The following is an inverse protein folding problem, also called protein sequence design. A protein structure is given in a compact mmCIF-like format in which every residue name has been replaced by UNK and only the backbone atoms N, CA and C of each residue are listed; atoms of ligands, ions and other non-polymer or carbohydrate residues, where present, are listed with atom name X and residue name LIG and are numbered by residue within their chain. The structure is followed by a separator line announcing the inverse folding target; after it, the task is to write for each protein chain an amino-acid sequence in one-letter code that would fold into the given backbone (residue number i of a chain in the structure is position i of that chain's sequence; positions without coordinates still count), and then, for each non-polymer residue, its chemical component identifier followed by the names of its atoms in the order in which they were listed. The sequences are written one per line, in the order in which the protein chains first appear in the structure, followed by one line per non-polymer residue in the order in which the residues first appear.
data_IF_140958038324
#
_entry.id   IF_140958038324
#
_cell.length_a   1.000
_cell.length_b   1.000
_cell.length_c   1.000
_cell.angle_alpha   90.00
_cell.angle_beta   90.00
_cell.angle_gamma   90.00
#
_symmetry.space_group_name_H-M   'P 1'
#
loop_
_entity.id
_entity.type
_entity.pdbx_description
1 polymer ?
#
# COMPACT_ATOMS: atom_id res chain seq x y z
N UNK A 1 -16.01 -4.75 18.27
CA UNK A 1 -15.84 -3.16 17.44
C UNK A 1 -16.77 -3.24 16.49
N UNK A 2 -17.59 -2.33 15.58
CA UNK A 2 -18.11 -2.28 14.35
C UNK A 2 -17.07 -1.58 13.23
N UNK A 3 -16.43 -1.73 12.04
CA UNK A 3 -15.19 -1.55 11.85
C UNK A 3 -15.43 -1.52 10.38
N UNK A 4 -15.18 0.10 9.98
CA UNK A 4 -15.25 -0.07 7.97
C UNK A 4 -13.40 -0.08 7.52
N UNK A 5 -13.45 -1.33 6.51
CA UNK A 5 -12.25 -0.75 5.79
C UNK A 5 -12.54 -0.83 4.23
N UNK A 6 -12.20 0.56 3.76
CA UNK A 6 -12.64 0.85 2.49
C UNK A 6 -11.21 0.19 2.23
N UNK A 7 -11.70 -0.48 0.36
CA UNK A 7 -10.82 -1.05 -0.60
C UNK A 7 -10.65 -2.93 0.36
N UNK A 8 -11.62 -2.96 1.16
CA UNK A 8 -11.02 -4.37 2.02
C UNK A 8 -11.23 -5.49 0.66
N UNK A 9 -11.71 -5.31 -0.53
CA UNK A 9 -11.42 -6.53 -1.59
C UNK A 9 -9.98 -6.45 -2.56
N UNK A 10 -8.97 -5.89 -2.06
CA UNK A 10 -7.56 -5.61 -2.44
C UNK A 10 -6.63 -6.33 -1.84
N UNK A 11 -5.50 -6.77 -2.05
CA UNK A 11 -4.72 -7.66 -1.24
C UNK A 11 -4.72 -7.24 0.01
N UNK A 12 -4.47 -6.00 0.79
CA UNK A 12 -3.77 -5.62 2.09
C UNK A 12 -5.30 -5.77 2.46
N UNK A 13 -6.11 -5.31 2.10
CA UNK A 13 -7.74 -4.89 2.45
C UNK A 13 -8.51 -6.78 3.09
N UNK A 14 -8.00 -7.46 2.03
CA UNK A 14 -8.58 -8.79 2.55
C UNK A 14 -7.97 -9.50 3.81
N UNK A 15 -6.61 -8.97 4.01
CA UNK A 15 -5.85 -9.32 4.92
C UNK A 15 -6.32 -8.42 6.22
N UNK A 16 -6.73 -7.40 5.89
CA UNK A 16 -6.92 -6.58 7.11
C UNK A 16 -8.35 -7.13 7.79
N UNK A 17 -9.28 -7.29 6.48
CA UNK A 17 -10.67 -7.79 6.77
C UNK A 17 -10.46 -9.22 7.79
N UNK A 18 -9.98 -9.99 7.00
CA UNK A 18 -9.72 -11.75 7.65
C UNK A 18 -9.17 -11.28 8.52
N UNK A 19 -8.03 -10.00 9.45
CA UNK A 19 -7.40 -10.37 10.71
C UNK A 19 -8.36 -9.72 11.76
N UNK A 20 -9.08 -8.63 10.95
CA UNK A 20 -10.16 -8.24 12.05
C UNK A 20 -11.62 -9.01 12.59
N UNK A 21 -11.77 -9.95 11.47
CA UNK A 21 -12.50 -11.08 11.71
C UNK A 21 -12.33 -11.79 12.61
N UNK A 22 -11.12 -12.33 12.70
CA UNK A 22 -10.25 -13.30 13.82
C UNK A 22 -10.20 -12.85 14.86
N UNK A 23 -10.11 -11.22 15.27
CA UNK A 23 -10.23 -10.59 16.84
C UNK A 23 -11.55 -10.50 17.05
N UNK A 24 -12.29 -11.13 16.26
CA UNK A 24 -14.53 -10.80 16.98
C UNK A 24 -14.52 -9.45 16.64
N UNK A 25 -13.92 -8.71 15.45
CA UNK A 25 -14.78 -7.32 15.05
C UNK A 25 -15.77 -7.82 14.31
N UNK A 26 -16.72 -6.81 14.12
CA UNK A 26 -17.85 -6.45 12.82
C UNK A 26 -17.21 -6.22 11.71
N UNK A 27 -16.88 -6.69 10.63
CA UNK A 27 -16.30 -5.71 9.63
C UNK A 27 -17.00 -5.61 8.51
N UNK A 28 -17.15 -3.90 7.97
CA UNK A 28 -18.33 -3.83 6.64
C UNK A 28 -16.47 -3.15 6.05
N UNK A 29 -16.94 -3.97 4.54
CA UNK A 29 -15.91 -3.45 2.98
C UNK A 29 -16.65 -2.80 2.74
N UNK A 30 -16.13 -1.53 2.03
CA UNK A 30 -16.28 -0.57 1.01
C UNK A 30 -15.51 -0.52 -0.17
N UNK A 31 -16.08 -1.03 -1.58
CA UNK A 31 -15.33 -1.45 -2.83
C UNK A 31 -16.33 -0.75 -4.08
N UNK A 32 -15.54 -1.02 -5.10
CA UNK A 32 -16.25 -0.78 -5.90
C UNK A 32 -16.67 -2.15 -6.52
N UNK A 33 -16.33 -3.17 -6.06
CA UNK A 33 -16.70 -4.50 -6.98
C UNK A 33 -17.14 -5.41 -5.39
N UNK A 34 -17.79 -6.91 -5.75
CA UNK A 34 -18.14 -7.46 -4.85
C UNK A 34 -17.31 -8.79 -4.67
N UNK A 35 -16.89 -8.76 -3.76
CA UNK A 35 -15.29 -9.93 -3.59
C UNK A 35 -15.93 -10.89 -3.05
N UNK A 36 -16.24 -12.36 -3.50
CA UNK A 36 -16.56 -14.12 -2.57
C UNK A 36 -16.03 -14.00 -1.67
N UNK A 37 -14.64 -13.52 -1.63
CA UNK A 37 -13.27 -14.07 -0.48
C UNK A 37 -14.01 -13.58 0.61
N UNK A 38 -14.82 -12.20 0.54
CA UNK A 38 -15.20 -11.19 1.80
C UNK A 38 -16.44 -12.44 2.36
N UNK A 39 -17.37 -12.64 1.83
CA UNK A 39 -18.41 -13.36 2.00
C UNK A 39 -18.45 -14.63 2.95
N UNK A 40 -16.95 -15.21 2.65
CA UNK A 40 -16.90 -16.56 3.29
C UNK A 40 -16.04 -16.26 4.70
N UNK A 41 -15.90 -15.31 4.94
CA UNK A 41 -15.52 -14.54 6.17
C UNK A 41 -16.24 -13.79 7.34
N UNK A 42 -17.66 -13.73 6.70
CA UNK A 42 -18.89 -12.57 6.90
C UNK A 42 -18.68 -11.41 7.22
N UNK A 43 -17.28 -11.02 5.85
CA UNK A 43 -17.87 -9.54 5.85
C UNK A 43 -18.87 -8.92 5.37
N UNK A 44 -19.46 -7.82 5.78
CA UNK A 44 -20.51 -7.06 5.05
C UNK A 44 -20.17 -6.20 3.98
N UNK A 45 -20.11 -6.32 2.65
CA UNK A 45 -20.06 -5.56 1.35
C UNK A 45 -20.89 -4.01 1.05
N UNK A 46 -20.23 -3.23 1.12
CA UNK A 46 -21.23 -2.33 0.63
C UNK A 46 -20.37 -1.79 -0.82
N UNK A 47 -21.07 -1.86 -1.89
CA UNK A 47 -20.52 -1.35 -3.21
C UNK A 47 -20.61 0.35 -3.06
N UNK A 48 -19.48 1.15 -3.78
CA UNK A 48 -19.69 2.13 -4.09
C UNK A 48 -18.18 2.63 -4.62
N UNK A 49 -18.03 3.66 -5.17
CA UNK A 49 -16.74 4.57 -5.90
C UNK A 49 -16.01 5.64 -4.81
N UNK A 50 -14.92 5.56 -4.03
CA UNK A 50 -14.96 6.36 -2.93
C UNK A 50 -14.70 7.84 -3.78
N UNK A 51 -14.68 8.33 -4.55
CA UNK A 51 -15.16 9.21 -5.83
C UNK A 51 -16.32 10.21 -5.75
N UNK A 52 -17.08 9.15 -5.30
CA UNK A 52 -18.97 9.78 -5.01
C UNK A 52 -19.28 9.88 -3.69
N UNK A 53 -18.87 10.86 -3.61
CA UNK A 53 -19.24 11.42 -1.74
C UNK A 53 -20.54 10.70 -1.54
N UNK A 54 -21.74 10.86 -2.04
CA UNK A 54 -22.81 10.12 -1.75
C UNK A 54 -22.90 9.29 -1.26
N UNK A 55 -22.15 8.56 -2.14
CA UNK A 55 -21.86 6.54 -1.96
C UNK A 55 -20.97 6.34 -0.68
N UNK A 56 -19.78 7.31 -0.27
CA UNK A 56 -19.14 7.18 1.05
C UNK A 56 -20.05 7.55 2.07
N UNK A 57 -21.20 8.41 1.82
CA UNK A 57 -21.88 9.54 3.04
C UNK A 57 -23.10 7.82 3.55
N UNK A 58 -23.77 7.62 2.62
CA UNK A 58 -24.38 6.87 2.80
C UNK A 58 -23.83 5.14 3.09
N UNK A 59 -22.47 4.74 2.60
CA UNK A 59 -21.69 3.81 3.43
C UNK A 59 -21.99 3.68 5.17
N UNK A 60 -21.76 4.96 5.45
CA UNK A 60 -21.39 5.59 6.96
C UNK A 60 -22.85 5.60 7.58
N UNK A 61 -23.63 6.04 7.37
CA UNK A 61 -25.16 6.26 7.39
C UNK A 61 -25.87 4.75 7.56
N UNK A 62 -25.29 3.67 6.79
CA UNK A 62 -25.72 2.81 6.88
C UNK A 62 -25.06 1.90 7.42
N UNK A 63 -24.02 2.17 8.16
CA UNK A 63 -23.74 1.49 9.76
C UNK A 63 -23.70 0.18 9.92
N UNK A 64 -23.38 -0.77 11.18
CA UNK A 64 -24.08 -1.94 11.50
C UNK A 64 -25.29 -1.70 12.22
N UNK A 65 -26.70 -2.46 11.72
CA UNK A 65 -27.13 -2.14 12.63
C UNK A 65 -28.01 -0.81 12.96
N UNK A 66 -27.61 -0.37 12.69
CA UNK A 66 -27.85 1.02 12.42
C UNK A 66 -27.22 2.17 13.55
N UNK A 67 -25.96 1.45 14.08
CA UNK A 67 -24.75 2.25 15.00
C UNK A 67 -23.53 2.26 14.13
N UNK A 68 -23.07 3.59 14.68
CA UNK A 68 -21.78 4.18 13.63
C UNK A 68 -20.41 3.13 13.84
N UNK A 69 -20.36 3.37 12.81
CA UNK A 69 -18.61 2.68 13.18
C UNK A 69 -17.28 3.25 14.49
N UNK A 70 -16.52 2.32 15.21
CA UNK A 70 -16.01 2.59 16.19
C UNK A 70 -14.73 3.17 15.22
N UNK A 71 -14.48 2.88 14.05
CA UNK A 71 -13.21 3.38 13.31
C UNK A 71 -13.21 2.70 11.95
N UNK A 72 -11.96 3.29 11.23
CA UNK A 72 -11.88 3.05 10.10
C UNK A 72 -10.30 2.46 9.70
N UNK A 73 -10.19 1.82 9.14
CA UNK A 73 -9.03 1.68 7.94
C UNK A 73 -9.03 1.85 6.61
N UNK A 74 -8.58 2.86 5.91
CA UNK A 74 -8.88 3.67 4.77
C UNK A 74 -7.51 3.33 3.94
N UNK A 75 -7.60 2.16 3.79
CA UNK A 75 -6.52 1.26 2.46
C UNK A 75 -7.51 1.50 0.95
N UNK A 76 -8.37 1.66 0.55
CA UNK A 76 -8.79 2.32 -0.81
C UNK A 76 -8.28 2.94 -1.36
N UNK A 77 -7.58 2.58 -3.10
CA UNK A 77 -6.73 3.72 -2.98
C UNK A 77 -6.67 3.45 -4.70
N UNK A 78 -6.86 3.99 -5.74
CA UNK A 78 -6.30 3.88 -7.15
C UNK A 78 -5.05 3.80 -6.83
N UNK A 79 -3.91 2.56 -7.16
CA UNK A 79 -2.58 2.32 -7.53
C UNK A 79 -2.33 1.75 -9.01
N UNK A 80 -0.88 1.95 -9.03
CA UNK A 80 -0.67 1.53 -10.88
C UNK A 80 0.40 2.46 -10.94
N UNK A 81 1.60 2.68 -12.23
CA UNK A 81 2.42 3.39 -12.30
C UNK A 81 1.97 4.01 -13.50
N UNK A 82 0.87 3.77 -14.00
CA UNK A 82 0.84 4.84 -15.12
C UNK A 82 -1.23 5.04 -15.05
N UNK A 83 -1.39 6.50 -16.10
CA UNK A 83 -2.87 7.12 -15.96
C UNK A 83 -3.07 8.54 -15.86
N UNK A 84 -4.08 8.65 -16.25
CA UNK A 84 -4.50 10.51 -16.43
C UNK A 84 -4.11 10.65 -14.27
N UNK A 85 -3.48 12.27 -14.26
CA UNK A 85 -3.57 12.79 -12.74
C UNK A 85 -5.44 12.81 -12.27
N UNK A 86 -6.03 13.33 -13.01
CA UNK A 86 -7.67 13.49 -12.50
C UNK A 86 -7.80 12.35 -11.97
N UNK A 87 -8.07 11.30 -12.84
CA UNK A 87 -8.18 9.88 -12.01
C UNK A 87 -7.83 9.11 -11.05
N UNK A 88 -6.17 9.61 -10.71
CA UNK A 88 -5.85 9.44 -9.41
C UNK A 88 -6.37 10.03 -8.64
N UNK A 89 -6.60 11.57 -8.72
CA UNK A 89 -6.63 12.59 -8.14
C UNK A 89 -8.38 12.20 -7.11
N UNK A 90 -9.50 12.26 -7.98
CA UNK A 90 -10.69 11.83 -7.77
C UNK A 90 -10.75 10.39 -6.76
N UNK A 91 -9.89 9.14 -7.07
CA UNK A 91 -9.98 8.18 -6.38
C UNK A 91 -9.11 8.22 -5.22
N UNK A 92 -7.94 8.95 -4.92
CA UNK A 92 -7.23 8.87 -3.71
C UNK A 92 -7.23 10.25 -3.09
N UNK A 93 -7.16 11.07 -3.42
CA UNK A 93 -7.81 12.59 -2.62
C UNK A 93 -8.95 13.09 -2.66
N UNK A 94 -9.81 13.32 -3.42
CA UNK A 94 -11.01 13.39 -3.35
C UNK A 94 -12.00 12.28 -2.16
N UNK A 95 -11.48 11.15 -2.89
CA UNK A 95 -12.05 9.75 -2.42
C UNK A 95 -11.53 9.69 -0.20
N UNK A 96 -10.09 9.99 -0.36
CA UNK A 96 -10.24 10.28 1.05
C UNK A 96 -10.42 11.41 1.68
N UNK A 97 -10.93 12.79 1.25
CA UNK A 97 -11.43 13.66 1.71
C UNK A 97 -13.24 13.14 2.08
N UNK A 98 -13.70 12.47 0.87
CA UNK A 98 -15.09 12.00 1.54
C UNK A 98 -15.28 11.37 2.37
N UNK A 99 -13.90 10.21 3.12
CA UNK A 99 -14.00 9.49 4.45
C UNK A 99 -14.03 10.24 5.15
N UNK A 100 -12.80 11.69 5.48
CA UNK A 100 -12.33 12.55 6.58
C UNK A 100 -13.92 12.91 7.11
N UNK A 101 -14.62 13.49 5.68
CA UNK A 101 -15.97 14.51 6.13
C UNK A 101 -16.98 13.12 6.90
N UNK A 102 -16.87 12.44 6.05
CA UNK A 102 -18.18 11.39 6.72
C UNK A 102 -17.47 10.85 8.32
N UNK A 103 -16.40 10.74 8.62
CA UNK A 103 -15.86 10.41 9.46
C UNK A 103 -16.33 11.54 10.56
N UNK A 104 -16.12 13.02 10.12
CA UNK A 104 -16.45 14.19 11.28
C UNK A 104 -18.02 14.09 10.93
N UNK A 105 -19.04 13.74 10.33
CA UNK A 105 -20.31 13.71 10.49
C UNK A 105 -20.82 12.89 10.92
N UNK A 106 -20.47 11.77 11.21
CA UNK A 106 -20.86 10.40 11.94
C UNK A 106 -20.19 9.96 13.53
N UNK A 107 -19.46 10.83 14.20
CA UNK A 107 -18.70 10.59 15.34
C UNK A 107 -17.37 9.78 15.17
N UNK A 108 -16.63 9.55 14.25
CA UNK A 108 -16.07 8.36 14.06
C UNK A 108 -14.63 9.26 14.43
N UNK A 109 -14.42 8.13 15.71
CA UNK A 109 -12.62 8.88 16.74
C UNK A 109 -11.34 8.41 16.01
N UNK A 110 -11.45 7.32 15.00
CA UNK A 110 -10.13 6.98 14.84
C UNK A 110 -10.17 6.47 13.49
N UNK A 111 -9.13 6.88 12.72
CA UNK A 111 -8.71 6.29 11.50
C UNK A 111 -7.12 5.96 10.93
N UNK A 112 -6.98 4.68 10.18
CA UNK A 112 -5.63 4.32 10.29
C UNK A 112 -5.41 4.42 8.48
N UNK A 113 -4.64 4.98 7.78
CA UNK A 113 -4.77 5.22 6.38
C UNK A 113 -3.13 4.15 6.14
N UNK A 114 -3.48 3.92 5.26
CA UNK A 114 -2.71 3.59 4.31
C UNK A 114 -2.05 3.82 3.55
N UNK A 115 -0.78 4.38 3.72
CA UNK A 115 -0.07 5.70 2.37
C UNK A 115 1.18 4.58 1.79
N UNK A 116 2.33 5.29 1.36
CA UNK A 116 3.18 4.35 0.40
C UNK A 116 4.48 5.40 1.24
N UNK A 117 5.74 4.19 0.78
CA UNK A 117 6.70 5.58 1.06
C UNK A 117 7.19 6.05 -0.73
N UNK A 118 6.43 5.50 -1.34
CA UNK A 118 6.46 6.80 -3.10
C UNK A 118 5.76 8.30 -2.32
N UNK A 119 5.75 8.35 -1.35
CA UNK A 119 5.23 9.84 -1.31
C UNK A 119 6.84 10.40 -0.69
N UNK A 120 7.24 9.88 -0.34
CA UNK A 120 9.30 10.49 -0.17
C UNK A 120 9.92 10.11 -1.37
N UNK A 121 9.14 9.84 -2.73
CA UNK A 121 10.09 9.88 -3.28
C UNK A 121 10.78 10.48 -4.08
N UNK A 122 11.82 10.90 -4.38
CA UNK A 122 13.13 11.72 -4.83
C UNK A 122 14.13 11.38 -5.80
N UNK A 123 13.50 10.95 -7.01
CA UNK A 123 14.72 10.26 -8.04
C UNK A 123 15.62 9.46 -7.76
N UNK A 124 16.45 9.67 -8.05
CA UNK A 124 17.73 8.68 -7.95
C UNK A 124 18.30 8.98 -6.43
N UNK A 125 17.34 9.69 -5.37
CA UNK A 125 17.94 9.65 -4.09
C UNK A 125 17.55 8.63 -2.87
N UNK A 126 18.58 7.85 -2.10
CA UNK A 126 18.73 6.76 -1.58
C UNK A 126 17.83 7.32 -0.22
N UNK A 127 16.79 6.49 -0.03
CA UNK A 127 16.58 6.23 1.43
C UNK A 127 17.28 5.23 2.25
N UNK A 128 18.10 5.45 3.23
CA UNK A 128 18.86 4.04 4.03
C UNK A 128 19.14 4.76 5.72
N UNK A 129 17.64 3.40 6.32
CA UNK A 129 17.48 3.86 7.67
C UNK A 129 16.72 4.76 8.43
N UNK A 130 16.12 5.70 6.58
CA UNK A 130 15.74 6.96 7.94
C UNK A 130 13.99 6.71 7.97
N UNK A 131 13.77 7.55 9.42
CA UNK A 131 12.12 7.17 9.67
C UNK A 131 11.31 8.30 8.98
N UNK A 132 10.18 8.02 9.10
CA UNK A 132 8.90 9.42 8.70
C UNK A 132 9.19 10.49 9.42
N UNK A 133 9.79 10.75 9.86
CA UNK A 133 10.15 12.15 10.48
C UNK A 133 11.42 13.28 10.01
N UNK A 134 12.18 11.81 9.52
CA UNK A 134 14.04 12.38 8.53
C UNK A 134 13.63 12.46 7.15
N UNK A 135 12.73 11.41 6.68
CA UNK A 135 12.56 11.78 5.34
C UNK A 135 12.01 12.57 4.31
N UNK A 136 12.44 13.69 4.12
CA UNK A 136 11.10 14.63 3.62
C UNK A 136 10.11 13.61 2.46
N UNK A 137 9.38 14.75 2.46
CA UNK A 137 8.36 14.55 1.07
C UNK A 137 9.12 14.36 -0.23
N UNK A 138 8.52 13.88 -1.25
CA UNK A 138 8.94 14.12 -2.25
C UNK A 138 8.65 15.61 -3.28
N UNK A 139 9.43 16.36 -3.59
CA UNK A 139 9.57 17.13 -4.85
C UNK A 139 8.98 16.93 -6.02
N UNK A 140 8.18 17.95 -6.74
CA UNK A 140 8.09 17.66 -8.38
C UNK A 140 7.77 16.09 -8.33
N UNK A 141 6.85 15.61 -7.74
CA UNK A 141 6.41 13.85 -7.88
C UNK A 141 5.66 14.10 -9.47
N UNK A 142 6.27 13.81 -10.42
CA UNK A 142 5.64 13.16 -11.96
C UNK A 142 4.35 11.98 -11.49
N UNK A 143 4.90 11.25 -10.72
CA UNK A 143 4.20 9.88 -11.21
C UNK A 143 2.13 10.57 -10.54
N UNK A 144 1.49 10.21 -10.95
CA UNK A 144 0.42 10.68 -10.22
C UNK A 144 -0.46 9.92 -8.84
N UNK A 145 0.30 8.41 -8.77
CA UNK A 145 0.28 7.92 -7.73
C UNK A 145 0.55 8.84 -6.50
N UNK A 146 2.28 8.45 -6.45
CA UNK A 146 2.58 9.24 -5.64
C UNK A 146 2.45 10.62 -5.28
N UNK A 147 1.93 11.38 -6.44
CA UNK A 147 1.50 12.99 -5.98
C UNK A 147 0.09 12.79 -5.23
N UNK A 148 -0.75 11.80 -5.53
CA UNK A 148 -1.80 12.07 -5.52
C UNK A 148 -1.87 11.14 -3.86
N UNK A 149 -1.06 10.12 -3.48
CA UNK A 149 -0.94 9.75 -2.19
C UNK A 149 -0.18 10.93 -0.97
N UNK A 150 0.70 11.46 -1.81
CA UNK A 150 1.15 12.42 -0.78
C UNK A 150 -0.28 13.73 -0.35
N UNK A 151 -0.47 13.93 -1.26
CA UNK A 151 -1.74 14.74 -1.17
C UNK A 151 -2.66 14.47 -0.14
N UNK A 152 -3.36 13.60 -0.33
CA UNK A 152 -4.03 12.70 0.58
C UNK A 152 -3.67 11.76 1.81
N UNK A 153 -2.37 12.03 2.02
CA UNK A 153 -2.03 11.37 3.54
C UNK A 153 -1.77 13.10 4.29
N UNK A 154 -1.42 14.25 3.54
CA UNK A 154 -0.92 15.38 3.97
C UNK A 154 -2.74 15.77 5.06
N UNK A 155 -3.77 15.57 3.90
CA UNK A 155 -5.01 15.67 4.01
C UNK A 155 -5.48 15.08 5.58
N UNK A 156 -5.37 13.43 5.67
CA UNK A 156 -5.32 12.70 7.02
C UNK A 156 -4.85 13.02 8.18
N UNK A 157 -3.45 13.41 7.99
CA UNK A 157 -2.51 13.99 9.22
C UNK A 157 -3.17 15.49 9.26
N UNK A 158 -3.19 16.25 8.49
CA UNK A 158 -3.96 17.62 9.23
C UNK A 158 -5.58 17.42 9.63
N UNK A 159 -6.35 16.36 9.04
CA UNK A 159 -7.77 16.08 9.83
C UNK A 159 -7.45 15.71 11.10
N UNK A 160 -6.28 15.04 11.68
CA UNK A 160 -6.07 14.75 13.16
C UNK A 160 -6.36 15.91 14.34
N UNK A 161 -7.25 15.69 15.21
CA UNK A 161 -7.79 16.52 15.88
C UNK A 161 -7.87 16.11 17.85
N UNK A 162 -8.80 16.72 18.63
CA UNK A 162 -9.30 16.50 19.55
C UNK A 162 -10.41 15.15 19.45
N UNK A 163 -11.22 15.15 18.26
CA UNK A 163 -12.35 14.62 18.02
C UNK A 163 -12.06 13.33 17.01
N UNK A 164 -11.10 12.84 16.04
CA UNK A 164 -10.93 12.44 15.42
C UNK A 164 -9.10 12.17 15.28
N UNK A 165 -9.15 11.13 15.75
CA UNK A 165 -7.19 10.65 15.74
C UNK A 165 -6.73 10.15 14.54
N UNK A 166 -5.88 10.31 13.62
CA UNK A 166 -5.09 9.70 12.86
C UNK A 166 -3.88 9.21 12.66
N UNK A 167 -3.66 8.34 11.48
CA UNK A 167 -2.22 7.66 11.66
C UNK A 167 -2.27 7.50 9.99
N UNK A 168 -1.00 7.77 9.75
CA UNK A 168 -0.64 7.28 8.29
C UNK A 168 0.14 5.91 8.28
N UNK A 169 -0.05 5.19 7.70
CA UNK A 169 1.23 3.88 7.63
C UNK A 169 2.04 4.15 6.54
N UNK A 170 3.29 3.81 5.68
CA UNK A 170 3.71 3.62 4.26
C UNK A 170 4.27 2.22 4.29
N UNK A 171 3.38 1.27 4.09
CA UNK A 171 4.02 -0.18 3.89
C UNK A 171 4.89 -0.39 2.63
N UNK A 172 5.94 -0.86 2.64
CA UNK A 172 7.10 -1.13 1.49
C UNK A 172 6.50 -2.09 1.13
N UNK A 173 6.60 -2.37 -0.51
CA UNK A 173 6.57 -3.41 -1.39
C UNK A 173 6.17 -4.51 -0.66
N UNK A 174 4.25 -4.50 -0.54
CA UNK A 174 3.81 -5.28 0.27
C UNK A 174 3.64 -7.21 -0.92
N UNK A 175 3.71 -8.13 -0.28
CA UNK A 175 3.94 -8.92 -0.89
C UNK A 175 3.46 -10.48 0.17
N UNK A 176 2.83 -11.25 -0.60
CA UNK A 176 2.74 -12.63 -0.02
C UNK A 176 1.49 -13.56 -0.77
N UNK A 177 0.87 -14.40 0.19
CA UNK A 177 -0.06 -15.53 -0.70
C UNK A 177 -1.37 -14.45 -0.89
N UNK A 178 -1.92 -14.55 -2.12
CA UNK A 178 -2.65 -13.77 -2.75
C UNK A 178 -2.59 -12.50 -2.66
N UNK A 179 -1.35 -12.35 -3.31
CA UNK A 179 -0.90 -11.57 -4.30
C UNK A 179 -1.21 -11.11 -5.94
N UNK A 180 -1.92 -10.74 -6.40
CA UNK A 180 -2.26 -11.01 -7.78
C UNK A 180 -1.87 -9.76 -8.67
N UNK A 181 -0.76 -9.08 -8.19
CA UNK A 181 -0.11 -8.05 -9.14
C UNK A 181 0.98 -7.72 -9.03
N UNK A 182 2.09 -8.47 -8.32
CA UNK A 182 3.12 -7.85 -8.16
C UNK A 182 3.55 -9.26 -8.67
N UNK A 183 3.47 -10.49 -8.18
CA UNK A 183 4.12 -11.68 -8.18
C UNK A 183 3.42 -12.44 -9.43
N UNK A 184 2.67 -12.42 -10.12
CA UNK A 184 2.01 -12.76 -11.43
C UNK A 184 3.08 -11.92 -12.68
N UNK A 185 2.91 -10.74 -12.33
CA UNK A 185 3.79 -9.66 -13.58
C UNK A 185 5.29 -10.17 -13.37
N UNK A 186 6.04 -10.00 -12.44
CA UNK A 186 7.46 -10.45 -12.23
C UNK A 186 7.60 -12.22 -12.96
N UNK A 187 6.84 -13.25 -12.51
CA UNK A 187 6.54 -14.55 -12.72
C UNK A 187 6.21 -14.46 -14.07
N UNK A 188 5.08 -14.06 -15.10
CA UNK A 188 4.99 -13.71 -16.34
C UNK A 188 6.67 -13.46 -17.33
N UNK A 189 6.85 -12.75 -16.46
CA UNK A 189 8.14 -12.06 -17.43
C UNK A 189 9.73 -12.67 -17.47
N UNK A 190 9.79 -12.85 -15.90
CA UNK A 190 10.65 -13.95 -15.86
C UNK A 190 10.51 -14.97 -16.84
N UNK A 191 9.38 -16.01 -16.82
CA UNK A 191 9.38 -17.24 -17.66
C UNK A 191 9.45 -16.71 -18.89
N UNK A 192 8.65 -15.42 -19.62
CA UNK A 192 9.37 -15.05 -20.94
C UNK A 192 10.62 -14.98 -21.53
N UNK A 193 11.71 -15.12 -20.44
CA UNK A 193 13.23 -14.29 -20.61
C UNK A 193 12.98 -12.39 -20.39
N UNK A 194 12.17 -12.22 -20.25
CA UNK A 194 12.15 -10.58 -20.44
C UNK A 194 12.23 -9.45 -19.28
N UNK A 195 11.82 -10.38 -18.04
CA UNK A 195 12.72 -9.79 -16.74
C UNK A 195 14.29 -9.00 -16.63
N UNK A 196 14.49 -8.43 -16.03
CA UNK A 196 15.83 -7.42 -15.80
C UNK A 196 15.85 -6.45 -14.72
N UNK A 197 16.58 -7.09 -14.01
CA UNK A 197 17.32 -6.15 -12.81
C UNK A 197 17.46 -4.36 -13.45
N UNK A 198 16.94 -3.57 -12.27
CA UNK A 198 17.71 -1.92 -12.77
C UNK A 198 19.08 -2.12 -12.41
N UNK A 199 20.32 -1.45 -12.58
CA UNK A 199 21.03 -1.55 -12.02
C UNK A 199 22.31 -2.68 -11.30
N UNK A 200 21.71 -3.84 -11.56
CA UNK A 200 22.71 -4.86 -11.19
C UNK A 200 21.89 -5.25 -10.04
N UNK A 201 21.24 -4.78 -9.52
CA UNK A 201 20.04 -5.09 -8.08
C UNK A 201 21.24 -5.29 -6.71
N UNK A 202 22.13 -4.55 -6.41
CA UNK A 202 22.63 -4.82 -5.47
C UNK A 202 21.77 -3.51 -4.10
N UNK A 203 21.37 -3.04 -4.74
CA UNK A 203 20.41 -1.68 -4.23
C UNK A 203 19.53 -2.34 -2.79
N UNK A 204 20.07 -2.42 -1.38
CA UNK A 204 18.90 -2.73 -0.42
C UNK A 204 17.83 -2.04 -0.26
N UNK A 205 16.74 -2.69 -0.24
CA UNK A 205 15.49 -2.35 -0.72
C UNK A 205 14.66 -3.17 0.65
N UNK A 206 14.05 -2.49 1.26
CA UNK A 206 13.00 -3.23 2.52
C UNK A 206 11.85 -3.93 1.34
N UNK A 207 11.42 -5.06 2.33
CA UNK A 207 9.49 -5.03 1.57
C UNK A 207 9.23 -5.43 2.90
N UNK A 208 7.50 -5.85 2.85
CA UNK A 208 6.71 -6.08 3.57
C UNK A 208 5.84 -7.47 3.64
N UNK A 209 6.11 -8.29 4.21
CA UNK A 209 5.23 -9.46 4.11
C UNK A 209 3.57 -9.37 4.55
N UNK A 210 2.90 -9.72 3.90
CA UNK A 210 1.26 -9.09 3.68
C UNK A 210 1.40 -9.55 5.27
N UNK A 211 0.93 -10.34 6.12
CA UNK A 211 0.35 -11.02 7.67
C UNK A 211 1.14 -9.49 8.49
N UNK A 212 2.60 -8.99 8.27
CA UNK A 212 3.13 -7.89 8.89
C UNK A 212 2.66 -6.62 8.49
N UNK A 213 2.00 -6.60 7.36
CA UNK A 213 1.47 -5.21 7.00
C UNK A 213 -0.05 -5.26 7.37
N UNK A 214 -0.60 -6.10 7.86
CA UNK A 214 -1.99 -6.37 8.16
C UNK A 214 -1.54 -5.86 9.95
N UNK A 215 -0.73 -6.57 10.60
CA UNK A 215 -0.60 -6.46 11.95
C UNK A 215 -0.05 -5.14 12.04
N UNK A 216 1.08 -4.28 11.08
CA UNK A 216 0.90 -3.16 11.92
C UNK A 216 -0.44 -1.90 11.53
N UNK A 217 -1.18 -2.06 11.18
CA UNK A 217 -2.65 -1.63 11.08
C UNK A 217 -2.74 -1.79 11.95
N UNK A 218 -3.37 -3.11 12.73
CA UNK A 218 -3.88 -3.74 13.82
C UNK A 218 -3.15 -2.70 15.26
N UNK A 219 -1.92 -3.11 15.46
CA UNK A 219 -1.11 -2.01 16.18
C UNK A 219 -1.19 -0.69 16.34
N UNK A 220 -1.25 0.06 15.59
CA UNK A 220 -1.55 0.98 15.01
C UNK A 220 -2.82 1.57 15.33
N UNK A 221 -3.88 1.11 15.61
CA UNK A 221 -5.33 1.43 15.68
C UNK A 221 -5.73 1.06 16.90
N UNK A 222 -4.85 0.15 17.85
CA UNK A 222 -5.33 -0.74 19.14
C UNK A 222 -4.93 0.72 19.90
N UNK A 223 -3.39 1.13 19.37
CA UNK A 223 -3.16 2.70 19.98
C UNK A 223 -3.25 3.65 19.59
N UNK A 224 -4.22 3.98 18.82
CA UNK A 224 -4.89 5.14 18.35
C UNK A 224 -6.06 5.69 18.95
N UNK A 225 -5.69 7.01 19.76
CA UNK A 225 -6.47 7.43 19.99
C UNK A 225 -6.29 9.38 20.58
N UNK A 226 -7.53 10.36 20.58
CA UNK A 226 -6.95 11.51 20.39
C UNK A 226 -5.52 12.05 21.73
N UNK A 227 -4.35 12.73 21.15
CA UNK A 227 -3.26 12.84 22.07
C UNK A 227 -2.36 11.50 22.64
N UNK A 228 -3.01 10.37 21.61
CA UNK A 228 -1.92 9.07 21.32
C UNK A 228 -0.47 9.78 20.72
N UNK A 229 0.89 9.10 20.87
CA UNK A 229 2.34 8.88 20.58
C UNK A 229 2.19 8.85 19.03
N UNK A 230 1.21 7.84 18.12
CA UNK A 230 1.02 8.06 17.04
C UNK A 230 0.10 8.50 16.55
N UNK A 231 -0.81 9.47 17.16
CA UNK A 231 -1.85 10.42 15.95
C UNK A 231 -1.32 11.78 15.55
N UNK A 232 -1.69 11.49 14.35
CA UNK A 232 -1.33 12.72 13.47
C UNK A 232 -0.01 12.72 12.99
N UNK A 233 0.63 11.41 13.01
CA UNK A 233 1.92 11.12 12.20
C UNK A 233 1.94 9.83 11.65
N UNK A 234 3.22 9.49 10.57
CA UNK A 234 3.42 8.76 9.55
C UNK A 234 4.53 7.80 10.18
N UNK A 235 4.36 7.20 9.46
CA UNK A 235 5.49 5.30 9.62
C UNK A 235 6.11 4.77 8.65
N UNK A 236 6.71 4.39 8.45
CA UNK A 236 7.45 3.31 7.68
C UNK A 236 6.79 2.43 8.05
N UNK A 237 6.25 0.74 7.34
CA UNK A 237 6.49 -0.06 7.68
C UNK A 237 7.00 -0.95 6.62
N UNK A 238 7.81 -1.66 7.47
CA UNK A 238 8.56 -3.11 6.89
C UNK A 238 8.86 -4.31 7.60
N UNK A 239 9.55 -5.16 6.83
CA UNK A 239 10.35 -6.68 7.80
C UNK A 239 11.38 -6.32 8.65
N UNK A 240 11.89 -5.01 8.38
CA UNK A 240 13.15 -4.55 8.99
C UNK A 240 14.42 -5.46 8.68
N UNK A 241 14.48 -6.26 7.64
CA UNK A 241 15.38 -7.24 6.85
C UNK A 241 15.58 -6.70 5.46
N UNK A 242 16.22 -5.24 5.46
CA UNK A 242 16.91 -4.55 4.01
C UNK A 242 17.48 -5.83 3.80
N UNK A 243 17.31 -5.77 1.65
CA UNK A 243 18.39 -6.76 0.95
C UNK A 243 18.21 -6.47 -0.18
N UNK A 244 19.37 -6.99 -1.00
CA UNK A 244 19.91 -6.69 -2.54
C UNK A 244 18.37 -7.18 -2.84
N UNK A 245 17.94 -6.58 -3.76
CA UNK A 245 16.97 -6.01 -4.58
C UNK A 245 16.82 -7.51 -5.69
N UNK A 246 18.20 -7.78 -5.93
CA UNK A 246 18.10 -9.50 -6.71
C UNK A 246 17.62 -10.34 -5.59
N UNK A 247 18.25 -10.36 -4.55
CA UNK A 247 17.64 -11.40 -3.70
C UNK A 247 16.23 -11.58 -3.38
N UNK A 248 15.53 -10.64 -2.97
CA UNK A 248 14.30 -10.47 -2.84
C UNK A 248 13.24 -11.12 -3.94
N UNK A 249 13.61 -10.70 -5.11
CA UNK A 249 13.08 -11.21 -6.34
C UNK A 249 13.29 -12.42 -7.03
N UNK A 250 14.51 -13.12 -6.46
CA UNK A 250 15.31 -14.08 -6.82
C UNK A 250 14.37 -15.29 -6.10
N UNK A 251 14.39 -15.08 -4.66
CA UNK A 251 13.39 -15.22 -3.48
C UNK A 251 11.79 -15.64 -4.09
N UNK A 252 11.12 -14.31 -4.66
CA UNK A 252 9.76 -14.24 -4.75
C UNK A 252 9.32 -15.31 -6.16
N UNK A 253 10.44 -15.12 -7.01
CA UNK A 253 10.55 -15.99 -8.30
C UNK A 253 10.52 -17.43 -8.09
N UNK A 254 11.42 -17.89 -6.90
CA UNK A 254 11.82 -19.32 -6.33
C UNK A 254 10.42 -19.74 -5.82
N UNK A 255 9.97 -18.88 -4.91
CA UNK A 255 8.75 -19.36 -4.28
C UNK A 255 7.63 -19.75 -5.46
N UNK A 256 7.68 -18.07 -6.38
CA UNK A 256 6.07 -19.13 -7.11
C UNK A 256 6.87 -19.75 -8.37
N UNK A 257 7.79 -20.85 -8.39
CA UNK A 257 8.45 -21.84 -9.43
C UNK A 257 8.58 -20.85 -10.88
N UNK A 258 9.45 -19.99 -10.78
CA UNK A 258 9.91 -19.10 -11.86
C UNK A 258 11.12 -19.02 -11.97
N UNK A 259 11.88 -19.20 -13.29
CA UNK A 259 13.31 -18.86 -13.23
C UNK A 259 13.93 -17.86 -12.49
N UNK A 260 14.99 -17.60 -12.13
CA UNK A 260 15.73 -16.33 -11.55
C UNK A 260 15.67 -15.49 -12.76
N UNK A 261 16.07 -14.35 -12.12
CA UNK A 261 16.42 -12.98 -12.98
C UNK A 261 17.89 -12.92 -12.88
N UNK A 262 18.80 -13.28 -14.24
CA UNK A 262 20.23 -12.81 -13.82
C UNK A 262 20.79 -11.66 -14.89
N UNK A 263 20.02 -11.01 -15.36
CA UNK A 263 19.82 -10.09 -16.59
C UNK A 263 19.98 -8.64 -15.96
N UNK A 264 20.47 -7.54 -16.20
CA UNK A 264 20.13 -6.65 -15.68
C UNK A 264 20.21 -5.01 -16.36
N UNK A 265 19.99 -4.19 -16.57
CA UNK A 265 20.33 -3.07 -17.43
C UNK A 265 20.89 -2.12 -16.96
N UNK A 266 21.63 -1.56 -17.34
CA UNK A 266 22.20 0.07 -16.68
C UNK A 266 21.33 1.03 -16.41
N UNK A 267 21.24 1.63 -15.04
CA UNK A 267 19.90 2.76 -15.16
C UNK A 267 19.37 3.37 -15.81
N UNK A 268 21.10 4.65 -16.84
CA UNK A 268 20.44 5.05 -17.94
C UNK A 268 19.68 4.56 -19.05
N UNK A 269 20.04 3.13 -19.33
CA UNK A 269 19.40 2.40 -20.64
C UNK A 269 17.50 1.99 -19.65
N UNK A 270 17.43 1.67 -18.57
CA UNK A 270 15.90 1.51 -18.22
C UNK A 270 15.29 3.02 -18.09
N UNK A 271 16.04 3.95 -17.15
CA UNK A 271 15.41 4.99 -17.54
C UNK A 271 14.95 5.68 -18.94
N UNK A 272 16.02 5.46 -20.23
CA UNK A 272 15.73 6.08 -21.30
C UNK A 272 14.89 5.26 -22.01
N UNK A 273 14.50 4.05 -21.63
CA UNK A 273 13.41 2.85 -21.80
C UNK A 273 12.16 3.59 -21.38
N UNK A 274 11.85 4.11 -20.27
CA UNK A 274 10.79 3.93 -19.48
C UNK A 274 10.55 5.71 -20.40
N UNK A 275 11.24 6.66 -20.69
CA UNK A 275 11.13 7.77 -21.30
C UNK A 275 10.15 7.65 -22.39
N UNK A 276 11.28 6.50 -23.65
CA UNK A 276 10.22 6.36 -25.04
C UNK A 276 8.82 5.64 -24.48
N UNK A 277 8.86 4.60 -23.65
CA UNK A 277 7.25 3.87 -23.34
C UNK A 277 6.46 4.72 -22.39
N UNK A 278 7.05 6.06 -21.67
CA UNK A 278 5.99 6.99 -21.18
C UNK A 278 5.76 7.84 -22.55
N UNK A 279 6.30 8.26 -23.78
CA UNK A 279 5.98 8.90 -24.81
C UNK A 279 4.64 8.67 -25.73
N UNK A 280 5.88 6.99 -25.96
CA UNK A 280 5.07 6.10 -26.39
C UNK A 280 3.00 6.15 -26.38
N UNK A 281 2.74 5.91 -24.73
CA UNK A 281 1.54 5.92 -23.95
C UNK A 281 0.86 7.05 -24.12
N UNK A 282 1.56 8.05 -24.35
CA UNK A 282 1.00 9.47 -24.70
C UNK A 282 0.46 10.07 -25.77
N UNK A 283 1.50 9.56 -26.58
CA UNK A 283 1.07 9.87 -28.19
C UNK A 283 0.22 9.48 -28.42
N UNK A 284 -0.16 7.54 -28.07
CA UNK A 284 -0.75 6.37 -28.91
C UNK A 284 -1.52 6.43 -28.06
N UNK A 285 -3.47 6.27 -28.10
CA UNK A 285 -3.91 5.63 -27.02
C UNK A 285 -3.83 3.97 -26.87
N UNK A 286 -2.89 3.54 -26.43
CA UNK A 286 -2.39 2.38 -25.97
C UNK A 286 -2.95 1.46 -24.79
N UNK A 287 -3.80 0.70 -24.85
CA UNK A 287 -4.08 -0.31 -23.70
C UNK A 287 -3.04 -0.58 -22.72
N UNK A 288 -3.69 -0.44 -21.24
CA UNK A 288 -2.92 -1.00 -20.08
C UNK A 288 -1.30 0.05 -19.85
N UNK A 289 -0.72 -0.54 -18.70
CA UNK A 289 0.46 0.44 -18.29
C UNK A 289 1.48 0.01 -18.98
N UNK A 290 2.35 1.19 -19.28
CA UNK A 290 3.86 0.80 -19.92
C UNK A 290 4.57 -0.30 -19.52
N UNK A 291 5.75 -0.74 -20.27
CA UNK A 291 6.58 -1.97 -19.38
C UNK A 291 7.34 -1.46 -18.70
N UNK A 292 8.04 0.02 -18.69
CA UNK A 292 8.53 1.02 -17.63
C UNK A 292 8.36 1.90 -17.90
N UNK A 293 7.94 2.61 -16.47
CA UNK A 293 7.93 4.27 -16.00
C UNK A 293 9.59 4.52 -15.90
N UNK A 294 9.71 6.05 -15.99
CA UNK A 294 11.09 6.77 -15.23
C UNK A 294 11.26 6.43 -13.83
N UNK A 295 9.83 6.44 -13.26
CA UNK A 295 9.28 6.03 -12.03
C UNK A 295 9.76 5.06 -11.25
N UNK A 296 9.24 4.16 -12.08
CA UNK A 296 9.64 2.74 -11.91
C UNK A 296 11.30 1.82 -12.00
N UNK A 297 11.77 2.88 -13.06
CA UNK A 297 13.01 2.60 -13.24
C UNK A 297 14.28 2.88 -11.99
N UNK A 298 13.35 4.28 -11.70
CA UNK A 298 13.97 4.58 -10.22
C UNK A 298 13.87 4.16 -9.33
N UNK A 299 13.16 3.44 -8.65
CA UNK A 299 12.51 2.56 -7.48
C UNK A 299 13.37 1.64 -7.58
N UNK A 300 13.20 0.64 -8.41
CA UNK A 300 14.18 -0.35 -8.92
C UNK A 300 15.80 -0.33 -8.53
N UNK A 301 16.22 1.23 -9.04
CA UNK A 301 17.84 1.08 -9.16
C UNK A 301 18.32 1.87 -7.69
N UNK A 302 17.35 2.02 -6.80
CA UNK A 302 17.70 3.25 -5.87
C UNK A 302 17.12 2.32 -4.69
N UNK A 303 18.41 2.62 -3.31
CA UNK A 303 18.52 2.06 -1.69
C UNK A 303 17.51 2.58 -1.44
N UNK A 304 16.47 1.76 -0.90
CA UNK A 304 15.21 2.31 -0.10
C UNK A 304 14.70 0.84 0.99
N UNK A 305 15.37 1.26 2.68
CA UNK A 305 15.79 0.71 3.39
C UNK A 305 14.72 2.09 4.42
N UNK A 306 14.12 1.51 5.70
CA UNK A 306 13.56 2.72 7.02
C UNK A 306 13.88 2.04 8.28
N UNK A 307 14.12 2.88 9.02
CA UNK A 307 13.69 2.96 10.44
C UNK A 307 12.94 2.58 10.83
N UNK A 308 12.16 1.74 11.81
CA UNK A 308 10.77 1.37 12.58
C UNK A 308 11.04 1.47 13.55
N UNK A 309 11.78 1.73 14.14
CA UNK A 309 12.18 2.42 16.18
C UNK A 309 10.57 3.37 16.11
N UNK A 310 9.99 4.57 15.69
CA UNK A 310 9.11 4.86 16.12
C UNK A 310 8.03 4.05 15.96
N UNK A 311 7.66 3.26 14.76
CA UNK A 311 6.39 2.42 14.66
C UNK A 311 6.73 1.62 16.36
N UNK A 312 7.81 0.78 16.71
CA UNK A 312 7.77 -0.17 17.23
C UNK A 312 7.83 0.65 18.86
N UNK A 313 8.27 1.76 19.17
CA UNK A 313 7.91 2.64 20.32
C UNK A 313 7.18 3.27 20.37
N UNK A 314 6.16 4.34 19.10
CA UNK A 314 4.63 4.68 19.43
C UNK A 314 3.47 3.47 19.39
N UNK A 315 4.00 2.51 18.99
CA UNK A 315 2.46 1.40 19.37
C UNK A 315 2.75 0.10 18.97
N UNK A 316 4.15 -0.30 19.19
CA UNK A 316 4.71 -1.50 19.44
C UNK A 316 4.95 -2.82 18.05
N UNK A 317 4.92 -1.77 17.49
CA UNK A 317 5.22 -2.39 15.83
C UNK A 317 6.56 -3.51 15.71
N UNK A 318 6.17 -4.74 15.85
CA UNK A 318 7.40 -5.40 15.48
C UNK A 318 6.77 -6.76 14.26
N UNK A 319 7.54 -6.65 13.13
CA UNK A 319 7.58 -7.96 12.72
C UNK A 319 7.61 -9.14 12.77
N UNK A 320 6.03 -10.29 12.94
CA UNK A 320 6.36 -11.55 13.31
C UNK A 320 6.85 -12.59 12.31
N UNK A 321 6.10 -11.93 10.99
CA UNK A 321 7.37 -12.85 9.98
C UNK A 321 8.30 -12.87 9.37
N UNK A 322 9.14 -13.26 9.10
CA UNK A 322 10.68 -13.17 8.74
C UNK A 322 10.25 -12.97 7.18
N UNK A 323 11.43 -12.38 6.09
CA UNK A 323 11.36 -12.71 4.70
C UNK A 323 11.45 -13.93 4.48
N UNK A 324 12.21 -15.21 5.10
CA UNK A 324 12.79 -16.34 5.10
C UNK A 324 11.19 -17.57 5.26
N UNK A 325 10.64 -17.26 5.80
CA UNK A 325 9.26 -17.47 6.00
C UNK A 325 8.18 -17.27 5.77
N UNK A 326 7.94 -15.89 5.30
CA UNK A 326 7.06 -15.35 4.26
C UNK A 326 7.41 -16.39 2.70
N UNK A 327 8.51 -16.19 2.53
CA UNK A 327 9.06 -17.06 1.02
C UNK A 327 8.35 -18.57 1.40
N UNK A 328 8.48 -19.13 2.38
CA UNK A 328 8.00 -20.86 2.57
C UNK A 328 6.65 -20.55 2.45
N UNK A 329 6.18 -19.92 3.09
CA UNK A 329 4.37 -19.46 3.29
C UNK A 329 3.80 -19.20 1.87
N UNK A 330 4.39 -18.79 0.80
CA UNK A 330 3.94 -18.12 -0.62
C UNK A 330 4.37 -19.53 -1.38
N UNK A 331 5.74 -20.18 -1.02
CA UNK A 331 5.86 -21.59 -2.04
C UNK A 331 4.20 -22.66 -1.62
N UNK A 332 4.26 -22.74 -0.16
CA UNK A 332 3.25 -23.79 0.60
C UNK A 332 1.80 -23.55 -0.09
N UNK A 333 1.19 -22.50 -0.50
CA UNK A 333 0.32 -21.88 -0.70
C UNK A 333 -0.24 -22.22 -2.36
N UNK A 334 0.90 -22.18 -2.98
CA UNK A 334 0.83 -22.91 -4.78
C UNK A 334 0.60 -24.27 -4.41
N UNK A 335 0.71 -25.56 -3.14
CA UNK A 335 0.54 -26.62 -3.90
C UNK A 335 -0.80 -27.53 -3.36
N UNK A 336 -1.50 -26.29 -2.97
CA UNK A 336 -2.77 -26.78 -2.52
C UNK A 336 -3.97 -25.89 -3.11
#
# INVERSE_FOLDING_TARGET
MKLLVTGGGGFLGQALCRGLVARGHDVTSFNRGHYPALDTIGVRQVQGDLADRGAVMAAFDGGIDGAAFDGIFHNGAKAGAWGSYDSYHRANVLGTQHVLDACRAHGIGRLVYTSTPSVTHRATHPVAGGTADDVPYGDGLKAPYAATKLEAEKRVLAANNATLATVALRPRLIWGPGDAQLLPRIAERARAGRLRLVGGGDNLVDTTYIDNAAQAHFDAFEHLSPGAACAGRAYFISNGEPMPMREIVNGLLAAVGAPPVTKSLPFPVAYGIGVACEALWTLLPLRGEPPLTRFLAEQLATTHWYDMAPATGDFGYVPRISIAEGLQRLAASRAG
#
